data_IF_332735360079
#
_entry.id   IF_332735360079
#
_cell.length_a   1.000
_cell.length_b   1.000
_cell.length_c   1.000
_cell.angle_alpha   90.00
_cell.angle_beta   90.00
_cell.angle_gamma   90.00
#
_symmetry.space_group_name_H-M   'P 1'
#
loop_
_entity.id
_entity.type
_entity.pdbx_description
1 polymer ?
#
# COMPACT_ATOMS: atom_id res chain seq x y z
N UNK A 1 6.35 -17.14 -17.74
CA UNK A 1 5.39 -18.26 -18.43
C UNK A 1 4.93 -17.75 -19.73
N UNK A 2 5.05 -18.93 -21.14
CA UNK A 2 5.12 -18.54 -22.00
C UNK A 2 3.73 -18.80 -23.00
N UNK A 3 3.45 -17.80 -24.10
CA UNK A 3 1.91 -17.81 -24.19
C UNK A 3 1.65 -17.75 -25.68
N UNK A 4 1.39 -18.83 -26.09
CA UNK A 4 0.84 -18.89 -27.47
C UNK A 4 0.51 -17.12 -28.13
N UNK A 5 0.54 -17.27 -29.58
CA UNK A 5 -0.07 -15.88 -30.11
C UNK A 5 -1.43 -16.19 -30.30
N UNK A 6 -2.41 -17.01 -30.44
CA UNK A 6 -3.67 -17.65 -30.42
C UNK A 6 -4.04 -17.23 -29.39
N UNK A 7 -3.09 -18.13 -28.40
CA UNK A 7 -4.11 -17.79 -26.67
C UNK A 7 -3.76 -16.38 -26.08
N UNK A 8 -2.66 -15.68 -26.45
CA UNK A 8 -3.02 -14.16 -26.29
C UNK A 8 -4.00 -13.54 -26.35
N UNK A 9 -4.18 -13.33 -28.57
CA UNK A 9 -5.28 -13.23 -28.61
C UNK A 9 -6.85 -13.64 -28.35
N UNK A 10 -7.01 -15.26 -28.02
CA UNK A 10 -8.40 -15.13 -27.28
C UNK A 10 -7.97 -14.73 -25.55
N UNK A 11 -7.34 -15.07 -24.98
CA UNK A 11 -7.34 -14.45 -23.79
C UNK A 11 -7.46 -13.19 -23.64
N UNK A 12 -6.61 -12.01 -24.47
CA UNK A 12 -7.49 -10.60 -24.44
C UNK A 12 -8.49 -10.10 -25.10
N UNK A 13 -9.33 -11.43 -25.61
CA UNK A 13 -10.27 -10.90 -26.02
C UNK A 13 -10.19 -9.88 -27.21
N UNK A 14 -9.27 -10.02 -27.89
CA UNK A 14 -8.54 -9.50 -29.10
C UNK A 14 -8.92 -9.70 -30.66
N UNK A 15 -8.03 -9.09 -31.64
CA UNK A 15 -8.24 -9.59 -32.92
C UNK A 15 -6.93 -9.32 -33.81
N UNK A 16 -6.59 -10.06 -34.06
CA UNK A 16 -4.78 -10.11 -34.43
C UNK A 16 -5.19 -9.81 -36.69
N UNK A 17 -4.61 -8.41 -36.23
CA UNK A 17 -4.03 -7.87 -37.62
C UNK A 17 -3.60 -8.15 -38.92
N UNK A 18 -2.47 -9.25 -38.15
CA UNK A 18 -1.48 -9.48 -39.48
C UNK A 18 -1.14 -10.92 -39.04
N UNK A 19 -0.78 -11.90 -39.85
CA UNK A 19 -0.03 -13.27 -39.93
C UNK A 19 1.83 -12.92 -39.64
N UNK A 20 1.87 -12.81 -37.99
CA UNK A 20 3.11 -12.64 -37.28
C UNK A 20 3.62 -14.49 -37.60
N UNK A 21 5.20 -14.03 -37.78
CA UNK A 21 6.43 -15.19 -38.26
C UNK A 21 6.65 -15.45 -36.59
N UNK A 22 6.47 -15.30 -35.60
CA UNK A 22 6.20 -15.48 -34.31
C UNK A 22 5.75 -16.63 -33.71
N UNK A 23 5.66 -16.94 -32.82
CA UNK A 23 4.71 -18.24 -32.48
C UNK A 23 4.21 -18.25 -31.15
N UNK A 24 4.97 -17.42 -29.67
CA UNK A 24 4.40 -16.97 -28.54
C UNK A 24 5.59 -15.92 -28.23
N UNK A 25 4.85 -15.83 -26.69
CA UNK A 25 5.54 -14.72 -26.25
C UNK A 25 6.32 -15.46 -25.05
N UNK A 26 7.36 -14.61 -24.38
CA UNK A 26 8.00 -14.85 -23.05
C UNK A 26 7.64 -14.63 -21.98
N UNK A 27 6.67 -13.34 -21.99
CA UNK A 27 6.32 -12.43 -21.11
C UNK A 27 5.61 -11.15 -21.54
N UNK A 28 4.35 -10.88 -20.36
CA UNK A 28 3.30 -10.02 -21.23
C UNK A 28 3.90 -8.73 -20.03
N UNK A 29 3.83 -7.68 -20.72
CA UNK A 29 4.77 -6.23 -20.16
C UNK A 29 3.72 -5.34 -19.95
N UNK A 30 3.66 -4.46 -19.20
CA UNK A 30 3.20 -2.91 -19.08
C UNK A 30 3.87 -1.57 -19.07
N UNK A 31 4.84 -1.64 -18.88
CA UNK A 31 6.30 -0.97 -18.81
C UNK A 31 7.44 -1.00 -19.66
N UNK A 32 7.72 0.38 -20.42
CA UNK A 32 9.22 -0.14 -20.89
C UNK A 32 9.93 -0.39 -21.08
N UNK A 33 10.31 0.04 -19.39
CA UNK A 33 11.39 -0.51 -18.81
C UNK A 33 11.25 -1.95 -18.37
N UNK A 34 10.36 -2.78 -18.80
CA UNK A 34 10.72 -4.37 -18.33
C UNK A 34 10.34 -5.06 -19.71
N UNK A 35 10.56 -4.30 -20.61
CA UNK A 35 10.46 -5.40 -22.25
C UNK A 35 11.90 -5.77 -22.55
N UNK A 36 11.51 -6.53 -22.75
CA UNK A 36 12.66 -8.04 -23.22
C UNK A 36 12.48 -8.12 -24.80
N UNK A 37 13.34 -8.86 -25.15
CA UNK A 37 13.35 -9.69 -26.57
C UNK A 37 12.09 -11.02 -26.42
N UNK A 38 11.11 -11.16 -26.98
CA UNK A 38 10.09 -12.02 -26.81
C UNK A 38 8.97 -11.53 -25.83
N UNK A 39 8.77 -9.91 -25.38
CA UNK A 39 7.93 -9.47 -24.57
C UNK A 39 6.67 -9.65 -25.56
N UNK A 40 5.32 -9.66 -24.93
CA UNK A 40 4.22 -9.37 -25.12
C UNK A 40 3.97 -7.86 -24.32
N UNK A 41 3.94 -6.40 -25.45
CA UNK A 41 4.02 -5.47 -24.65
C UNK A 41 2.52 -4.78 -24.77
N UNK A 42 1.92 -3.98 -23.97
CA UNK A 42 0.91 -3.59 -23.47
C UNK A 42 0.95 -1.96 -23.74
N UNK A 43 0.03 -1.55 -25.19
CA UNK A 43 0.48 0.01 -25.85
C UNK A 43 -0.69 0.79 -24.83
N UNK A 44 -0.68 0.95 -23.45
CA UNK A 44 -1.72 2.21 -23.30
C UNK A 44 -1.50 3.58 -23.83
N UNK A 45 -0.77 3.80 -24.35
CA UNK A 45 -0.15 4.78 -25.26
C UNK A 45 0.53 4.47 -26.37
N UNK A 46 0.03 4.97 -27.77
CA UNK A 46 0.35 4.78 -28.83
C UNK A 46 1.84 5.10 -29.00
N UNK A 47 2.36 6.13 -28.43
CA UNK A 47 3.68 6.72 -28.38
C UNK A 47 4.67 6.31 -27.70
N UNK A 48 4.05 4.57 -27.35
CA UNK A 48 4.92 4.06 -26.71
C UNK A 48 5.71 2.56 -27.30
N UNK A 49 4.74 2.81 -28.26
CA UNK A 49 5.22 1.66 -29.11
C UNK A 49 6.30 1.55 -29.92
N UNK A 50 6.60 2.42 -30.70
CA UNK A 50 8.11 2.33 -31.51
C UNK A 50 9.17 1.91 -30.69
N UNK A 51 9.19 3.32 -29.33
CA UNK A 51 10.37 2.02 -27.92
C UNK A 51 9.95 0.98 -27.98
N UNK A 52 8.66 0.14 -27.65
CA UNK A 52 8.74 -1.15 -27.22
C UNK A 52 9.35 -2.12 -28.33
N UNK A 53 8.68 -1.44 -29.70
CA UNK A 53 9.84 -2.85 -30.75
C UNK A 53 11.19 -2.17 -30.89
N UNK A 54 11.98 -1.27 -30.87
CA UNK A 54 12.54 -0.99 -30.74
C UNK A 54 13.84 -1.90 -29.08
N UNK A 55 13.22 -2.02 -28.42
CA UNK A 55 13.15 -2.78 -27.48
C UNK A 55 13.38 -4.30 -26.84
N UNK A 56 12.64 -4.74 -28.72
CA UNK A 56 12.81 -6.42 -28.98
C UNK A 56 11.33 -6.91 -28.33
N UNK A 57 9.92 -6.06 -28.54
CA UNK A 57 8.81 -6.82 -27.86
C UNK A 57 8.17 -7.20 -29.57
N UNK A 58 8.10 -8.30 -29.12
CA UNK A 58 7.42 -9.04 -30.49
C UNK A 58 5.70 -9.33 -30.79
N UNK A 59 5.37 -9.04 -30.00
CA UNK A 59 3.71 -8.40 -30.07
C UNK A 59 3.38 -7.31 -29.21
N UNK A 60 2.38 -6.59 -29.72
CA UNK A 60 1.31 -4.95 -29.71
C UNK A 60 0.11 -5.65 -28.98
N UNK A 61 0.01 -5.33 -27.76
CA UNK A 61 -1.58 -5.05 -27.97
C UNK A 61 -1.86 -3.88 -27.44
N UNK A 62 -3.16 -3.17 -28.30
CA UNK A 62 -3.56 -1.73 -28.43
C UNK A 62 -5.01 -1.61 -28.53
N UNK A 63 -5.24 0.13 -28.72
CA UNK A 63 -7.00 0.34 -28.91
C UNK A 63 -6.86 1.10 -30.08
N UNK A 64 -7.95 1.39 -30.99
CA UNK A 64 -8.21 2.18 -31.74
C UNK A 64 -7.27 1.90 -33.54
N UNK A 65 -6.97 2.92 -34.13
CA UNK A 65 -6.27 2.17 -35.04
C UNK A 65 -4.88 3.01 -34.79
N UNK A 66 -3.86 1.98 -35.23
CA UNK A 66 -2.39 2.51 -35.13
C UNK A 66 -1.70 1.51 -37.03
N UNK A 67 -1.01 2.26 -37.34
CA UNK A 67 -0.11 1.88 -38.60
C UNK A 67 0.49 1.01 -38.88
N UNK A 68 0.41 -0.17 -39.14
CA UNK A 68 1.45 -1.63 -38.87
C UNK A 68 2.39 -1.10 -39.38
N UNK A 69 3.82 -1.31 -38.76
CA UNK A 69 5.20 -1.03 -39.62
C UNK A 69 5.89 -2.31 -39.90
N UNK A 70 5.49 -3.19 -38.91
CA UNK A 70 6.67 -4.59 -39.14
C UNK A 70 5.84 -5.98 -39.31
N UNK A 71 5.80 -6.39 -39.93
CA UNK A 71 5.20 -7.89 -40.15
C UNK A 71 5.34 -8.96 -39.53
N UNK A 72 6.48 -9.05 -38.44
CA UNK A 72 7.22 -10.12 -37.82
C UNK A 72 6.54 -10.22 -36.52
N UNK A 73 6.56 -8.76 -35.93
CA UNK A 73 5.58 -8.78 -34.92
C UNK A 73 3.41 -8.79 -35.06
N UNK A 74 3.49 -9.52 -33.66
CA UNK A 74 1.95 -9.52 -33.74
C UNK A 74 1.46 -8.08 -33.13
N UNK A 75 0.44 -8.22 -34.28
CA UNK A 75 -0.31 -6.66 -33.71
C UNK A 75 -1.77 -7.08 -33.55
N UNK A 76 -1.99 -7.32 -31.49
CA UNK A 76 -3.32 -7.52 -31.23
C UNK A 76 -4.42 -6.44 -30.85
N UNK A 77 -5.08 -5.98 -31.64
CA UNK A 77 -6.14 -5.43 -31.55
C UNK A 77 -7.12 -5.15 -30.59
N UNK A 78 -7.39 -4.20 -29.90
CA UNK A 78 -7.88 -4.21 -28.07
C UNK A 78 -9.64 -3.55 -28.29
N UNK A 79 -10.25 -3.86 -28.23
CA UNK A 79 -11.79 -2.88 -27.87
C UNK A 79 -11.52 -2.10 -26.41
N UNK A 80 -10.75 -2.84 -25.60
CA UNK A 80 -10.63 -1.57 -24.30
C UNK A 80 -9.77 -2.69 -23.23
N UNK A 81 -8.43 -1.92 -23.33
CA UNK A 81 -7.20 -2.08 -22.50
C UNK A 81 -7.63 -3.13 -21.04
N UNK A 82 -8.24 -2.11 -20.62
CA UNK A 82 -8.44 -2.57 -18.91
C UNK A 82 -9.15 -4.33 -18.84
N UNK A 83 -9.98 -3.54 -19.70
CA UNK A 83 -11.19 -5.34 -19.43
C UNK A 83 -10.29 -6.39 -20.07
N UNK A 84 -9.76 -5.91 -21.66
CA UNK A 84 -8.57 -7.23 -21.41
C UNK A 84 -7.61 -7.43 -21.07
N UNK A 85 -7.01 -6.51 -20.03
CA UNK A 85 -6.05 -6.98 -19.40
C UNK A 85 -6.65 -7.63 -17.72
N UNK A 86 -7.95 -7.71 -17.34
CA UNK A 86 -8.30 -8.34 -16.02
C UNK A 86 -8.89 -9.58 -16.52
N UNK A 87 -8.64 -10.31 -17.94
CA UNK A 87 -9.18 -11.08 -18.38
C UNK A 87 -7.88 -12.07 -18.39
N UNK A 88 -6.65 -11.21 -19.27
CA UNK A 88 -5.56 -11.93 -19.72
C UNK A 88 -5.02 -12.13 -17.77
N UNK A 89 -5.21 -11.19 -16.39
CA UNK A 89 -4.73 -11.39 -15.44
C UNK A 89 -5.58 -12.17 -14.59
N UNK A 90 -6.81 -12.14 -14.81
CA UNK A 90 -7.51 -13.70 -14.25
C UNK A 90 -6.90 -15.36 -14.79
N UNK A 91 -6.66 -15.37 -16.03
CA UNK A 91 -6.18 -16.55 -16.67
C UNK A 91 -4.93 -17.02 -15.93
N UNK A 92 -3.88 -15.60 -15.51
CA UNK A 92 -2.41 -16.22 -15.20
C UNK A 92 -3.06 -16.31 -13.54
N UNK A 93 -3.50 -15.79 -13.02
CA UNK A 93 -3.97 -16.12 -11.86
C UNK A 93 -4.39 -17.35 -11.22
N UNK A 94 -5.50 -18.05 -12.29
CA UNK A 94 -6.18 -18.99 -12.67
C UNK A 94 -5.31 -20.48 -12.76
N UNK A 95 -4.08 -20.32 -13.74
CA UNK A 95 -3.21 -20.75 -14.47
C UNK A 95 -2.40 -21.33 -12.78
N UNK A 96 -2.02 -20.02 -12.68
CA UNK A 96 -0.69 -20.50 -11.13
C UNK A 96 -1.60 -21.20 -9.73
N UNK A 97 -3.00 -20.93 -10.09
CA UNK A 97 -3.98 -21.44 -8.75
C UNK A 97 -3.45 -20.37 -7.23
N UNK A 98 -3.51 -18.87 -7.88
CA UNK A 98 -3.23 -18.21 -6.72
C UNK A 98 -4.45 -17.74 -5.86
N UNK A 99 -4.10 -18.24 -4.29
CA UNK A 99 -5.12 -17.99 -3.36
C UNK A 99 -5.26 -16.07 -3.04
N UNK A 100 -6.20 -15.66 -3.82
CA UNK A 100 -6.55 -14.59 -3.42
C UNK A 100 -6.73 -14.03 -1.84
N UNK A 101 -6.38 -13.18 -0.76
CA UNK A 101 -6.92 -12.65 -0.02
C UNK A 101 -7.38 -11.16 0.25
N UNK A 102 -8.89 -11.18 0.78
CA UNK A 102 -8.81 -9.29 0.56
C UNK A 102 -9.23 -9.10 2.09
N UNK A 103 -7.90 -7.98 2.18
CA UNK A 103 -7.38 -7.50 3.59
C UNK A 103 -8.20 -5.62 3.54
N UNK A 104 -8.30 -5.51 4.78
CA UNK A 104 -8.28 -3.97 4.92
C UNK A 104 -7.04 -3.13 4.84
N UNK A 105 -7.05 -1.83 4.24
CA UNK A 105 -5.61 -1.38 3.83
C UNK A 105 -4.69 -1.10 5.41
N UNK A 106 -4.88 -1.54 6.62
CA UNK A 106 -3.89 -1.73 7.52
C UNK A 106 -3.78 -3.52 7.57
N UNK A 107 -4.36 -4.20 7.60
CA UNK A 107 -3.98 -5.00 7.43
C UNK A 107 -3.44 -5.86 6.30
N UNK A 108 -3.01 -5.08 5.53
CA UNK A 108 -2.22 -5.49 3.99
C UNK A 108 -1.25 -4.38 4.66
N UNK A 109 -1.08 -3.40 4.77
CA UNK A 109 -0.02 -2.66 5.52
C UNK A 109 0.63 -3.25 6.18
N UNK A 110 0.59 -3.69 7.56
CA UNK A 110 0.76 -4.87 8.33
C UNK A 110 1.27 -5.99 8.42
N UNK A 111 0.53 -6.81 6.97
CA UNK A 111 1.60 -7.42 6.12
C UNK A 111 2.47 -7.08 4.92
N UNK A 112 2.55 -6.38 4.85
CA UNK A 112 3.60 -6.06 3.98
C UNK A 112 5.18 -5.57 4.70
N UNK A 113 4.37 -5.85 6.17
CA UNK A 113 6.04 -5.45 6.67
C UNK A 113 6.30 -6.50 8.14
N UNK A 114 5.50 -7.97 8.28
CA UNK A 114 5.96 -8.93 8.79
C UNK A 114 5.74 -10.19 8.19
N UNK A 115 5.52 -9.99 7.01
CA UNK A 115 5.45 -11.55 6.06
C UNK A 115 7.08 -11.80 5.88
N UNK A 116 7.31 -12.74 5.68
CA UNK A 116 8.96 -13.28 5.17
C UNK A 116 8.89 -13.99 4.50
N UNK A 117 7.76 -14.52 3.82
CA UNK A 117 7.70 -15.72 2.52
C UNK A 117 7.70 -15.15 1.27
N UNK A 118 8.35 -15.39 0.56
CA UNK A 118 8.44 -15.32 -0.64
C UNK A 118 7.41 -15.58 -1.68
N UNK A 119 6.68 -16.60 -1.89
CA UNK A 119 5.24 -17.06 -2.54
C UNK A 119 4.13 -16.15 -1.83
N UNK A 120 4.14 -15.06 -1.25
CA UNK A 120 3.16 -14.27 -0.65
C UNK A 120 3.60 -13.04 -1.16
N UNK A 121 2.50 -12.20 -1.74
CA UNK A 121 2.56 -11.21 -2.33
C UNK A 121 1.57 -9.84 -1.69
N UNK A 122 1.97 -9.20 -1.44
CA UNK A 122 1.23 -7.43 -0.75
C UNK A 122 0.89 -6.49 -1.97
N UNK A 123 -0.22 -6.56 -2.62
CA UNK A 123 -0.13 -5.90 -3.77
C UNK A 123 -1.32 -4.45 -3.47
N UNK A 124 -0.58 -3.05 -3.40
CA UNK A 124 -1.01 -2.18 -3.10
C UNK A 124 -1.53 -1.28 -4.04
N UNK A 125 -1.10 -0.91 -5.20
CA UNK A 125 -1.33 0.02 -6.02
C UNK A 125 -2.15 -0.48 -7.62
N UNK A 126 -1.41 -1.57 -8.63
CA UNK A 126 -1.84 -1.67 -9.73
C UNK A 126 -2.11 -2.92 -9.90
N UNK A 127 -3.18 -3.65 -11.21
CA UNK A 127 -2.88 -5.34 -11.73
C UNK A 127 -1.55 -4.92 -12.31
N UNK A 128 -0.64 -3.90 -12.49
CA UNK A 128 0.17 -4.45 -13.46
C UNK A 128 1.26 -5.28 -12.38
N UNK A 129 1.52 -5.19 -11.02
CA UNK A 129 2.18 -5.70 -10.22
C UNK A 129 1.87 -6.95 -9.97
N UNK A 130 0.93 -7.83 -10.85
CA UNK A 130 0.26 -9.18 -11.02
C UNK A 130 0.99 -9.91 -12.32
N UNK A 131 1.74 -9.18 -12.88
CA UNK A 131 2.71 -9.81 -14.21
C UNK A 131 3.66 -10.07 -13.46
N UNK A 132 3.91 -10.12 -12.64
CA UNK A 132 5.35 -10.40 -12.05
C UNK A 132 5.06 -11.53 -11.45
N UNK A 133 4.16 -12.17 -11.26
CA UNK A 133 3.58 -13.56 -9.92
C UNK A 133 4.50 -14.30 -9.97
N UNK A 134 5.66 -14.63 -10.47
CA UNK A 134 6.30 -16.12 -10.69
C UNK A 134 7.12 -15.91 -9.35
N UNK A 135 6.10 -17.59 -8.98
CA UNK A 135 6.76 -18.42 -7.34
C UNK A 135 5.65 -17.50 -6.38
N UNK A 136 4.63 -16.50 -7.18
CA UNK A 136 3.38 -16.44 -6.35
C UNK A 136 2.81 -17.61 -5.84
N UNK A 137 2.43 -18.03 -4.67
CA UNK A 137 1.07 -18.82 -4.64
C UNK A 137 -0.39 -18.20 -3.59
N UNK A 138 0.28 -16.82 -2.99
CA UNK A 138 -1.03 -16.26 -2.42
C UNK A 138 -0.70 -14.69 -2.22
N UNK A 139 -1.42 -14.03 -2.65
CA UNK A 139 -2.01 -12.56 -3.01
C UNK A 139 -2.40 -11.76 -1.87
N UNK A 140 -2.22 -10.69 -0.94
CA UNK A 140 -3.02 -9.81 -0.16
C UNK A 140 -3.28 -8.88 -1.25
N UNK A 141 -4.37 -8.26 -0.96
CA UNK A 141 -4.33 -7.04 -1.86
C UNK A 141 -5.82 -6.52 -1.00
N UNK A 142 -6.03 -5.02 -1.54
CA UNK A 142 -7.48 -4.05 -0.34
C UNK A 142 -8.60 -3.98 -1.45
N UNK A 143 -8.25 -4.42 -2.93
CA UNK A 143 -9.43 -3.50 -3.58
C UNK A 143 -10.15 -4.72 -4.10
N UNK A 144 -11.69 -4.44 -3.51
CA UNK A 144 -12.69 -5.69 -3.69
C UNK A 144 -12.91 -6.22 -5.03
N UNK A 145 -12.78 -5.28 -6.19
CA UNK A 145 -12.56 -5.71 -7.84
C UNK A 145 -11.91 -6.35 -8.22
N UNK A 146 -10.75 -5.99 -7.54
CA UNK A 146 -9.94 -7.54 -7.69
C UNK A 146 -9.99 -8.98 -7.16
N UNK A 147 -11.38 -9.39 -6.55
CA UNK A 147 -11.15 -10.39 -5.81
C UNK A 147 -12.10 -11.47 -6.59
N UNK A 148 -12.65 -11.71 -7.56
CA UNK A 148 -13.26 -12.35 -8.54
C UNK A 148 -11.98 -12.47 -9.44
N UNK A 149 -11.06 -12.11 -9.44
CA UNK A 149 -9.84 -12.81 -10.37
C UNK A 149 -9.09 -13.88 -9.71
N UNK A 150 -9.17 -14.36 -8.65
CA UNK A 150 -8.35 -15.27 -8.34
C UNK A 150 -8.74 -16.54 -8.23
N UNK A 151 -8.39 -17.71 -7.81
CA UNK A 151 -8.32 -19.51 -8.05
C UNK A 151 -9.40 -19.52 -6.75
N UNK A 152 -8.71 -19.12 -5.89
CA UNK A 152 -9.61 -19.47 -4.49
C UNK A 152 -10.05 -17.59 -3.87
N UNK A 153 -10.64 -17.66 -3.01
CA UNK A 153 -10.94 -16.44 -2.57
C UNK A 153 -11.16 -16.83 -0.59
N UNK A 154 -10.05 -16.23 0.20
CA UNK A 154 -10.55 -16.04 1.50
C UNK A 154 -10.40 -14.18 1.91
N UNK A 155 -11.27 -14.89 2.89
CA UNK A 155 -11.45 -13.48 3.52
C UNK A 155 -11.34 -13.55 4.89
N UNK A 156 -10.54 -12.08 5.65
CA UNK A 156 -10.57 -12.54 7.11
C UNK A 156 -12.00 -12.46 7.72
N UNK A 157 -12.23 -13.71 7.86
CA UNK A 157 -13.67 -13.99 9.37
C UNK A 157 -13.52 -13.67 10.23
N UNK A 158 -14.45 -13.43 10.66
CA UNK A 158 -14.30 -12.97 12.28
C UNK A 158 -14.11 -14.12 13.32
N UNK A 159 -14.34 -15.37 12.63
CA UNK A 159 -15.01 -16.78 13.74
C UNK A 159 -13.64 -17.74 13.77
N UNK A 160 -12.06 -16.65 13.27
CA UNK A 160 -10.69 -17.53 13.50
C UNK A 160 -10.46 -18.06 15.09
N UNK A 161 -10.33 -18.94 15.33
CA UNK A 161 -9.53 -19.76 16.76
C UNK A 161 -8.62 -18.69 16.95
N UNK A 162 -9.02 -18.32 18.70
CA UNK A 162 -7.96 -17.17 19.37
C UNK A 162 -6.71 -17.82 18.88
N UNK A 163 -6.01 -16.80 18.53
CA UNK A 163 -4.34 -16.47 18.47
C UNK A 163 -4.02 -16.76 19.77
N UNK A 164 -2.43 -17.27 19.24
CA UNK A 164 -1.12 -17.11 20.84
C UNK A 164 -1.24 -16.63 21.16
N UNK A 165 -1.27 -15.13 20.61
CA UNK A 165 -0.78 -13.75 21.18
C UNK A 165 -2.16 -13.19 22.13
N UNK A 166 -0.74 -13.04 22.97
CA UNK A 166 -1.15 -12.75 24.47
C UNK A 166 -0.69 -11.03 24.77
N UNK A 167 -1.93 -10.34 24.87
CA UNK A 167 -1.48 -9.12 25.03
C UNK A 167 -1.55 -9.04 26.88
N UNK A 168 0.23 -8.34 26.92
CA UNK A 168 0.91 -8.35 28.69
C UNK A 168 -0.13 -6.91 29.08
N UNK A 169 0.36 -5.77 27.96
CA UNK A 169 0.70 -4.41 28.47
C UNK A 169 -0.27 -3.16 27.21
N UNK A 170 -0.74 -2.42 26.77
CA UNK A 170 -1.36 -1.58 26.38
C UNK A 170 -1.21 -0.41 26.68
N UNK A 171 -0.54 0.63 25.85
CA UNK A 171 -0.38 1.87 25.64
C UNK A 171 -0.86 2.59 24.42
N UNK A 172 -1.54 3.76 24.66
CA UNK A 172 -2.55 4.01 23.20
C UNK A 172 -1.15 4.11 21.83
N UNK A 173 -0.23 4.26 22.20
CA UNK A 173 1.06 3.95 20.70
C UNK A 173 1.97 2.31 21.23
N UNK A 174 1.92 2.00 21.66
CA UNK A 174 3.44 0.57 21.93
C UNK A 174 2.07 0.07 22.74
N UNK A 175 2.51 -1.39 22.30
CA UNK A 175 1.57 -2.46 23.26
C UNK A 175 2.45 -3.52 23.27
N UNK A 176 2.82 -3.92 24.79
CA UNK A 176 3.59 -5.74 24.68
C UNK A 176 2.94 -6.43 25.00
N UNK A 177 3.39 -7.73 24.26
CA UNK A 177 3.11 -8.60 23.87
C UNK A 177 3.74 -9.71 23.85
N UNK A 178 3.23 -11.35 23.89
CA UNK A 178 3.66 -12.49 23.78
C UNK A 178 3.19 -13.60 22.53
N UNK A 179 3.78 -13.82 22.09
CA UNK A 179 3.87 -14.83 20.54
C UNK A 179 4.60 -15.67 20.74
N UNK A 180 4.20 -17.57 20.78
CA UNK A 180 5.28 -18.60 20.33
C UNK A 180 6.41 -18.28 21.74
N UNK A 181 5.95 -17.58 22.93
CA UNK A 181 6.58 -17.52 23.93
C UNK A 181 7.96 -16.60 23.83
N UNK A 182 7.68 -15.63 23.14
CA UNK A 182 8.84 -14.36 22.36
C UNK A 182 7.92 -13.25 22.81
N UNK A 183 8.29 -12.60 23.88
CA UNK A 183 7.91 -11.31 24.31
C UNK A 183 8.32 -10.21 22.58
N UNK A 184 7.34 -9.14 22.36
CA UNK A 184 7.35 -8.24 21.92
C UNK A 184 6.73 -6.89 22.11
N UNK A 185 7.61 -5.81 21.94
CA UNK A 185 6.94 -4.64 22.31
C UNK A 185 6.93 -3.69 20.91
N UNK A 186 5.84 -3.82 20.80
CA UNK A 186 4.98 -3.49 19.27
C UNK A 186 4.74 -1.79 19.09
N UNK A 187 5.53 -1.21 18.56
CA UNK A 187 5.49 0.52 18.38
C UNK A 187 4.21 0.92 17.50
N UNK A 188 2.69 0.79 17.54
CA UNK A 188 1.62 0.67 16.72
C UNK A 188 0.19 1.28 17.70
N UNK A 189 -0.20 2.45 17.11
CA UNK A 189 -1.38 2.82 17.76
C UNK A 189 -2.72 1.35 18.38
N UNK A 190 -2.78 1.19 19.44
CA UNK A 190 -3.93 0.21 19.49
C UNK A 190 -5.26 -0.06 18.94
N UNK A 191 -5.25 0.58 18.15
CA UNK A 191 -6.17 0.18 17.10
C UNK A 191 -6.00 -0.34 16.02
N UNK A 192 -4.48 -1.00 16.23
CA UNK A 192 -3.95 -1.88 15.20
C UNK A 192 -3.77 -3.26 15.86
N UNK A 193 -4.05 -3.48 16.82
CA UNK A 193 -4.23 -4.94 17.58
C UNK A 193 -4.90 -5.94 17.30
N UNK A 194 -5.83 -5.30 16.82
CA UNK A 194 -7.01 -6.35 16.01
C UNK A 194 -6.63 -6.54 14.75
N UNK A 195 -6.62 -5.84 13.52
CA UNK A 195 -6.00 -5.70 12.53
C UNK A 195 -4.72 -7.21 12.60
N UNK A 196 -3.94 -6.42 13.74
CA UNK A 196 -2.52 -8.04 13.72
C UNK A 196 -3.06 -9.02 14.05
N UNK A 197 -4.26 -9.26 15.66
CA UNK A 197 -4.63 -10.83 15.74
C UNK A 197 -5.16 -11.34 14.26
N UNK A 198 -5.73 -10.82 13.67
CA UNK A 198 -6.14 -11.23 12.59
C UNK A 198 -5.39 -11.65 10.77
N UNK A 199 -4.62 -10.59 10.90
CA UNK A 199 -3.23 -11.15 10.36
C UNK A 199 -2.44 -12.17 10.75
N UNK A 200 -2.46 -12.04 11.95
CA UNK A 200 -1.69 -13.32 12.50
C UNK A 200 -2.31 -14.92 12.27
N UNK A 201 -3.76 -14.88 13.01
CA UNK A 201 -4.48 -16.14 12.63
C UNK A 201 -4.45 -16.24 10.90
N UNK A 202 -4.84 -15.22 9.97
CA UNK A 202 -4.42 -15.62 9.02
C UNK A 202 -3.20 -16.37 7.86
N UNK A 203 -2.42 -16.08 9.04
CA UNK A 203 -0.84 -16.38 8.10
C UNK A 203 -0.56 -17.85 8.82
N UNK A 204 -1.33 -18.22 9.88
CA UNK A 204 -1.58 -19.28 10.88
C UNK A 204 -2.15 -20.54 10.12
N UNK A 205 -3.44 -20.11 9.49
CA UNK A 205 -4.21 -20.61 8.80
C UNK A 205 -3.77 -21.19 7.09
N UNK A 206 -2.70 -19.96 6.95
CA UNK A 206 -1.84 -20.28 5.14
C UNK A 206 -0.94 -20.93 5.40
N UNK A 207 -0.64 -21.62 6.59
CA UNK A 207 1.01 -21.46 6.79
C UNK A 207 2.03 -20.96 5.93
N UNK A 208 1.75 -19.62 6.14
CA UNK A 208 3.03 -18.46 5.98
C UNK A 208 4.03 -17.93 6.96
N UNK A 209 4.62 -17.61 6.89
CA UNK A 209 6.03 -17.28 7.95
C UNK A 209 5.64 -15.81 8.13
N UNK A 210 5.81 -15.29 9.35
CA UNK A 210 6.42 -13.64 9.48
C UNK A 210 7.29 -13.79 10.43
N UNK A 211 7.60 -12.03 10.94
CA UNK A 211 8.41 -12.01 12.01
C UNK A 211 7.70 -10.61 12.69
N UNK A 212 7.42 -11.14 13.67
CA UNK A 212 6.73 -9.84 14.55
C UNK A 212 8.32 -8.71 14.99
N UNK A 213 8.68 -9.25 15.24
CA UNK A 213 10.45 -8.32 15.31
C UNK A 213 10.55 -7.23 14.38
N UNK A 214 10.00 -7.23 13.07
CA UNK A 214 9.73 -6.11 12.11
C UNK A 214 9.06 -4.98 12.29
N UNK A 215 8.20 -4.81 13.49
CA UNK A 215 7.16 -3.96 13.84
C UNK A 215 7.80 -3.61 15.02
N UNK A 216 8.86 -4.55 15.90
CA UNK A 216 9.14 -4.08 17.28
C UNK A 216 10.69 -3.18 17.12
N UNK A 217 10.95 -2.91 15.70
CA UNK A 217 12.15 -2.35 15.45
C UNK A 217 12.36 -0.87 16.38
N UNK A 218 13.71 -0.49 16.43
CA UNK A 218 13.56 1.22 16.70
C UNK A 218 12.70 2.03 16.64
N UNK A 219 12.67 2.14 14.89
CA UNK A 219 12.06 3.04 14.31
C UNK A 219 10.40 2.58 13.70
N UNK A 220 9.44 3.22 13.64
CA UNK A 220 7.88 3.23 13.57
C UNK A 220 8.25 2.74 11.95
N UNK A 221 7.48 1.76 11.84
CA UNK A 221 7.90 0.74 10.12
C UNK A 221 6.24 0.79 9.35
N UNK A 222 5.07 1.60 10.07
CA UNK A 222 3.68 1.66 9.70
C UNK A 222 3.65 3.45 9.05
N UNK A 223 2.75 3.42 8.20
CA UNK A 223 2.94 5.29 7.03
C UNK A 223 1.59 5.50 8.21
N UNK A 224 0.53 4.56 8.44
CA UNK A 224 -0.83 5.18 8.84
C UNK A 224 -0.20 5.42 10.08
N UNK A 225 -1.14 6.07 10.56
CA UNK A 225 -1.16 6.75 11.78
C UNK A 225 0.06 7.15 13.34
N UNK A 226 1.42 7.31 12.31
CA UNK A 226 2.51 6.98 13.22
C UNK A 226 2.65 8.43 13.31
N UNK A 227 3.12 8.21 14.42
CA UNK A 227 3.33 8.96 16.24
C UNK A 227 4.89 9.75 16.07
N UNK A 228 4.70 10.91 15.62
CA UNK A 228 6.06 11.93 16.02
C UNK A 228 5.62 12.51 17.44
N UNK A 229 6.38 11.83 18.41
CA UNK A 229 7.06 12.62 19.75
C UNK A 229 7.83 13.89 19.36
N UNK A 230 7.56 14.69 20.14
CA UNK A 230 7.96 16.23 20.02
C UNK A 230 8.58 16.87 20.76
N UNK A 231 9.77 18.00 21.35
CA UNK A 231 9.68 18.42 22.14
C UNK A 231 8.98 19.98 22.27
N UNK A 232 9.62 20.59 23.24
CA UNK A 232 8.96 21.69 23.53
C UNK A 232 9.04 22.75 21.81
N UNK A 233 10.09 22.52 21.06
CA UNK A 233 10.38 23.09 19.83
C UNK A 233 9.89 22.78 18.99
N UNK A 234 9.18 21.57 18.87
CA UNK A 234 8.74 20.62 17.76
C UNK A 234 9.66 19.69 16.87
N UNK A 235 10.21 19.84 17.54
CA UNK A 235 11.76 18.91 16.68
C UNK A 235 11.57 17.42 17.52
N UNK A 236 11.59 16.49 16.20
CA UNK A 236 11.24 15.09 16.16
C UNK A 236 12.01 14.52 17.48
N UNK A 237 11.68 14.24 18.63
CA UNK A 237 12.32 12.99 19.67
C UNK A 237 12.36 11.62 19.64
N UNK A 238 13.01 10.88 20.19
CA UNK A 238 13.37 9.09 20.17
C UNK A 238 11.39 8.52 20.46
N UNK A 239 11.22 7.85 20.23
CA UNK A 239 9.70 7.01 20.30
C UNK A 239 9.66 6.96 21.65
N UNK A 240 8.74 7.61 22.38
CA UNK A 240 8.19 7.21 23.94
C UNK A 240 9.06 8.34 25.02
N UNK A 241 9.95 9.19 24.08
CA UNK A 241 10.92 9.76 25.40
C UNK A 241 10.10 11.45 25.14
N UNK A 242 8.93 11.97 25.13
CA UNK A 242 8.51 13.04 25.13
C UNK A 242 7.12 12.92 25.65
N UNK A 243 6.07 13.72 26.24
CA UNK A 243 4.73 13.92 26.40
C UNK A 243 3.79 14.48 25.53
N UNK A 244 4.43 14.98 24.42
CA UNK A 244 3.95 15.73 23.21
C UNK A 244 3.96 14.18 22.02
N UNK A 245 2.83 14.11 21.64
CA UNK A 245 3.03 13.32 20.40
C UNK A 245 2.17 13.91 19.59
N UNK A 246 2.47 13.94 17.80
CA UNK A 246 2.00 14.57 17.04
C UNK A 246 1.26 13.83 16.30
N UNK A 247 -0.01 13.28 15.39
CA UNK A 247 -0.55 12.38 14.65
C UNK A 247 -0.80 12.93 13.37
N UNK A 248 -0.52 12.56 12.10
CA UNK A 248 -1.51 12.73 11.01
C UNK A 248 -1.78 11.69 10.20
N UNK A 249 -3.08 11.53 9.74
CA UNK A 249 -3.91 10.65 8.98
C UNK A 249 -4.59 11.08 7.87
N UNK A 250 -4.39 11.15 6.34
CA UNK A 250 -5.23 11.56 5.98
C UNK A 250 -6.78 10.98 5.31
N UNK A 251 -6.67 9.41 5.53
CA UNK A 251 -8.09 8.68 5.62
C UNK A 251 -9.19 9.18 6.89
N UNK A 252 -10.17 9.48 6.12
CA UNK A 252 -11.00 10.41 7.41
C UNK A 252 -11.53 9.38 8.39
N UNK A 253 -11.75 7.94 7.41
CA UNK A 253 -12.36 6.69 8.49
C UNK A 253 -11.28 5.93 9.74
N UNK A 254 -9.77 6.10 9.03
CA UNK A 254 -8.87 5.68 9.97
C UNK A 254 -8.73 6.75 11.13
N UNK A 255 -8.50 8.17 10.41
CA UNK A 255 -8.44 9.11 11.97
C UNK A 255 -10.07 9.21 12.46
N UNK A 256 -10.79 9.38 11.48
CA UNK A 256 -11.83 8.85 12.86
C UNK A 256 -11.91 7.64 14.09
N UNK A 257 -11.35 6.58 13.64
CA UNK A 257 -11.55 5.38 14.83
C UNK A 257 -10.32 5.81 15.75
N UNK A 258 -8.66 6.53 15.44
CA UNK A 258 -7.88 6.70 16.22
C UNK A 258 -8.79 7.78 16.93
N UNK A 259 -9.16 8.98 16.56
CA UNK A 259 -9.48 9.81 17.60
C UNK A 259 -10.69 9.24 18.60
N UNK A 260 -11.45 8.68 17.98
CA UNK A 260 -12.31 7.94 18.91
C UNK A 260 -11.76 7.40 20.08
N UNK A 261 -10.83 5.94 19.98
CA UNK A 261 -10.09 5.80 20.79
C UNK A 261 -8.93 6.65 21.44
N UNK A 262 -8.42 7.87 21.32
CA UNK A 262 -7.83 8.81 21.72
C UNK A 262 -8.41 9.33 22.80
N UNK A 263 -10.01 9.72 22.56
CA UNK A 263 -10.68 10.52 23.20
C UNK A 263 -11.19 9.41 24.71
N UNK A 264 -11.47 8.45 24.24
CA UNK A 264 -11.49 7.11 25.47
C UNK A 264 -10.55 6.53 25.94
N UNK A 265 -9.43 6.63 25.84
CA UNK A 265 -8.06 6.22 26.41
C UNK A 265 -7.23 7.31 26.85
N UNK A 266 -7.38 8.64 26.20
CA UNK A 266 -5.89 9.68 26.71
C UNK A 266 -6.65 11.02 27.26
N UNK A 267 -7.90 10.57 28.39
CA UNK A 267 -8.54 11.42 28.51
C UNK A 267 -7.98 12.14 30.14
N UNK A 268 -6.86 11.58 30.48
CA UNK A 268 -5.80 12.20 31.48
C UNK A 268 -5.08 13.55 30.24
N UNK A 269 -4.71 13.57 29.27
CA UNK A 269 -4.08 14.08 28.37
C UNK A 269 -4.43 15.18 27.65
N UNK A 270 -4.42 16.85 27.26
CA UNK A 270 -4.98 17.34 26.47
C UNK A 270 -4.86 16.71 25.45
N UNK A 271 -5.71 16.59 24.64
CA UNK A 271 -5.76 16.53 23.06
C UNK A 271 -6.67 17.67 22.20
N UNK A 272 -5.39 18.24 21.27
CA UNK A 272 -6.02 18.99 20.36
C UNK A 272 -6.35 18.06 18.63
N UNK A 273 -7.38 18.96 18.14
CA UNK A 273 -7.65 18.45 17.14
C UNK A 273 -7.53 19.20 15.47
N UNK A 274 -6.68 19.14 14.47
CA UNK A 274 -6.18 19.98 13.44
C UNK A 274 -7.31 19.63 12.33
N UNK A 275 -8.22 20.28 11.34
CA UNK A 275 -8.61 20.62 10.33
C UNK A 275 -7.92 21.58 9.75
N UNK A 276 -8.31 20.80 8.19
CA UNK A 276 -8.18 22.15 7.22
C UNK A 276 -9.14 23.10 7.08
N UNK A 277 -8.72 24.32 7.08
CA UNK A 277 -9.88 25.47 6.67
C UNK A 277 -11.12 25.39 5.80
N UNK A 278 -12.30 25.17 6.31
CA UNK A 278 -13.43 24.40 5.18
C UNK A 278 -13.42 22.84 5.61
N UNK A 279 -12.67 22.44 6.43
CA UNK A 279 -13.10 21.12 5.95
C UNK A 279 -14.20 20.39 6.96
N UNK A 280 -14.91 19.22 6.52
CA UNK A 280 -16.00 18.70 7.95
C UNK A 280 -15.41 18.53 9.16
N UNK A 281 -16.05 18.59 10.37
CA UNK A 281 -15.76 18.11 11.52
C UNK A 281 -16.72 16.93 12.14
N UNK A 282 -15.92 15.93 12.57
CA UNK A 282 -16.29 14.96 12.62
C UNK A 282 -16.64 14.92 14.04
N UNK A 283 -15.47 15.78 15.66
CA UNK A 283 -15.97 15.35 16.36
C UNK A 283 -16.28 16.68 17.26
N UNK A 284 -17.36 17.50 17.10
CA UNK A 284 -17.51 19.03 17.30
C UNK A 284 -17.14 18.67 18.68
N UNK A 285 -17.12 18.28 19.73
CA UNK A 285 -16.99 18.39 21.57
C UNK A 285 -15.47 18.34 21.76
N UNK A 286 -14.56 18.11 20.64
CA UNK A 286 -13.02 18.05 20.95
C UNK A 286 -12.38 19.58 20.88
N UNK A 287 -11.17 19.67 21.10
CA UNK A 287 -10.99 21.17 21.10
C UNK A 287 -9.81 21.09 19.70
N UNK A 288 -11.34 21.32 18.90
CA UNK A 288 -10.94 21.68 17.56
C UNK A 288 -10.11 22.78 17.18
N UNK A 289 -9.24 23.02 15.98
CA UNK A 289 -8.14 24.01 15.44
C UNK A 289 -8.11 23.58 13.87
N UNK A 290 -8.18 25.15 13.43
CA UNK A 290 -8.33 24.91 11.95
C UNK A 290 -6.89 26.01 11.27
N UNK A 291 -6.33 25.19 10.41
CA UNK A 291 -5.35 25.53 9.68
C UNK A 291 -5.24 25.69 8.11
N UNK A 292 -4.40 26.92 7.80
CA UNK A 292 -4.72 27.15 6.28
C UNK A 292 -3.39 27.09 5.28
N UNK A 293 -2.60 26.84 6.15
CA UNK A 293 -1.37 26.63 5.26
C UNK A 293 -0.37 25.72 6.54
N UNK A 294 1.07 24.86 5.42
CA UNK A 294 1.75 24.59 6.72
C UNK A 294 2.32 25.01 7.76
N UNK A 295 2.55 26.37 7.40
CA UNK A 295 3.11 27.68 8.39
C UNK A 295 2.24 27.59 9.24
N UNK A 296 1.04 28.00 8.82
CA UNK A 296 0.34 28.16 10.17
C UNK A 296 -0.28 26.85 11.14
N UNK A 297 -0.35 25.87 10.71
CA UNK A 297 -0.24 24.44 11.35
C UNK A 297 0.50 24.43 12.19
N UNK A 298 2.13 24.82 11.81
CA UNK A 298 3.48 24.73 12.51
C UNK A 298 3.27 25.54 13.55
N UNK A 299 2.88 26.43 13.81
CA UNK A 299 2.85 27.59 14.73
C UNK A 299 1.96 27.58 15.70
N UNK A 300 0.96 27.32 14.71
CA UNK A 300 -0.33 26.73 16.47
C UNK A 300 0.02 25.98 17.14
N UNK A 301 1.29 24.24 16.47
CA UNK A 301 1.11 23.21 17.15
C UNK A 301 2.64 24.07 18.26
N UNK A 302 3.06 25.32 17.79
CA UNK A 302 4.56 25.68 18.99
C UNK A 302 3.91 26.06 20.05
N UNK A 303 2.91 26.89 19.65
CA UNK A 303 2.10 27.88 20.79
C UNK A 303 1.20 27.39 21.41
N UNK A 304 0.22 26.14 21.12
CA UNK A 304 -0.52 25.62 21.81
C UNK A 304 -0.11 24.52 22.98
N UNK A 305 -0.75 24.36 24.42
CA UNK A 305 -0.57 23.15 25.24
C UNK A 305 -0.89 22.44 24.64
N UNK A 306 -0.43 21.36 24.33
CA UNK A 306 -0.80 19.89 24.20
C UNK A 306 0.02 18.70 24.73
N UNK A 307 -0.92 17.73 24.67
CA UNK A 307 -0.30 16.09 24.93
C UNK A 307 -0.47 15.36 23.54
N UNK A 308 -1.40 15.66 23.03
CA UNK A 308 -1.51 14.89 22.00
C UNK A 308 -2.37 16.04 21.11
N UNK A 309 -1.80 15.82 19.74
CA UNK A 309 -1.79 16.50 18.49
C UNK A 309 -2.43 15.75 17.52
N UNK A 310 -3.71 16.00 16.85
CA UNK A 310 -4.09 14.73 16.03
C UNK A 310 -4.89 15.81 14.52
N UNK A 311 -4.03 15.71 13.36
CA UNK A 311 -4.10 16.56 12.39
C UNK A 311 -4.45 15.72 11.41
N UNK A 312 -5.96 15.83 10.98
CA UNK A 312 -6.78 15.38 9.31
C UNK A 312 -6.32 15.80 8.69
N UNK A 313 -6.54 15.17 7.23
CA UNK A 313 -6.34 15.52 5.72
C UNK A 313 -4.52 15.53 5.18
N UNK A 314 -3.53 15.07 5.63
CA UNK A 314 -2.47 15.17 5.49
C UNK A 314 -1.50 13.81 5.99
N UNK A 315 -0.95 13.46 4.97
CA UNK A 315 -0.10 11.86 5.58
C UNK A 315 1.46 12.17 6.40
N UNK A 316 1.53 11.31 7.38
CA UNK A 316 3.02 11.06 7.99
C UNK A 316 3.60 11.80 7.12
N UNK A 317 4.37 11.18 6.53
CA UNK A 317 5.33 11.65 5.15
C UNK A 317 5.15 13.32 5.53
N UNK A 318 4.05 13.90 5.12
CA UNK A 318 3.71 15.49 5.20
C UNK A 318 4.18 15.91 6.03
N UNK A 319 3.56 15.47 7.13
CA UNK A 319 3.67 16.05 8.49
C UNK A 319 5.31 16.05 8.94
N UNK A 320 5.75 14.71 8.93
CA UNK A 320 7.40 14.62 9.04
C UNK A 320 8.53 15.77 8.17
N UNK A 321 8.29 15.95 7.62
CA UNK A 321 8.93 17.10 6.41
C UNK A 321 8.28 18.91 7.26
N UNK A 322 7.11 18.76 7.80
CA UNK A 322 6.77 19.80 8.44
C UNK A 322 7.78 20.02 9.66
N UNK A 323 7.83 19.04 10.21
CA UNK A 323 8.71 19.18 11.57
C UNK A 323 9.91 19.14 11.22
N UNK A 324 10.70 17.89 10.20
CA UNK A 324 11.96 18.03 10.03
C UNK A 324 12.18 18.91 8.84
N UNK A 325 11.96 20.01 8.48
CA UNK A 325 12.41 20.41 7.22
C UNK A 325 13.11 20.40 6.40
N UNK A 326 13.61 20.26 5.14
CA UNK A 326 14.91 20.12 4.48
C UNK A 326 16.16 21.04 4.91
N UNK A 327 17.13 20.98 5.31
CA UNK A 327 18.32 22.03 5.53
C UNK A 327 18.60 22.75 4.28
N UNK A 328 18.06 23.68 3.93
CA UNK A 328 18.40 24.80 2.92
C UNK A 328 20.34 24.53 3.32
N UNK A 329 20.56 23.93 2.24
CA UNK A 329 22.46 24.46 2.11
C UNK A 329 22.62 26.04 2.09
N UNK A 330 22.92 26.25 3.20
CA UNK A 330 23.62 27.76 3.41
C UNK A 330 24.33 27.80 2.20
N UNK A 331 23.90 28.55 1.09
CA UNK A 331 24.81 28.93 0.22
C UNK A 331 25.67 29.72 1.08
N UNK A 332 27.07 29.42 0.96
CA UNK A 332 28.16 30.59 1.47
C UNK A 332 27.92 31.62 0.93
N UNK A 333 27.55 33.05 1.75
CA UNK A 333 27.68 34.20 1.38
C UNK A 333 28.94 34.64 0.95
N UNK A 334 29.47 34.74 0.19
CA UNK A 334 30.95 35.12 0.15
C UNK A 334 31.07 36.47 0.66
N UNK A 335 31.13 36.88 1.52
CA UNK A 335 32.05 38.98 1.92
C UNK A 335 33.85 38.13 2.11
#
# INVERSE_FOLDING_TARGET
MRLGVNEAVELSLGELQNTPSISYFNSIVLSLNKVQKGSLFVAKDHAFIPKALELGAYGILYTGEYPLSDRDVAWIKLKDIEHSLNHLFKFCLLNERVVGALLSPIELEIASKIIVSDFVWCLKESLEDLFILEGCKIAFFDKLEWFHLFYKQERLEESLKESDLVVLNQSFFCSALVYEKQEHELKMPCIFLEPLKRMIRLCEKLKIEFDLNLLAKKEYSLDHCKPFFVNKNLEIAPYGTTARVVVAESSKELFERLLQKALETLSWGKIVVFYRKNSVVFFEKANNYFYTTQNNLKEQLKNLAFNFAFIHGISSHHLESLLNPPLFKKTPTLW
#
